data_IF_180186751925
#
_entry.id   IF_180186751925
#
_cell.length_a   1.000
_cell.length_b   1.000
_cell.length_c   1.000
_cell.angle_alpha   90.00
_cell.angle_beta   90.00
_cell.angle_gamma   90.00
#
_symmetry.space_group_name_H-M   'P 1'
#
loop_
_entity.id
_entity.type
_entity.pdbx_description
1 polymer ?
#
# COMPACT_ATOMS: atom_id res chain seq x y z
N UNK A 1 31.92 29.68 -2.65
CA UNK A 1 31.25 29.41 -4.09
C UNK A 1 30.72 28.13 -3.66
N UNK A 2 29.25 28.50 -4.02
CA UNK A 2 28.61 27.49 -3.99
C UNK A 2 28.08 26.87 -5.87
N UNK A 3 28.63 25.63 -6.30
CA UNK A 3 28.88 25.55 -7.83
C UNK A 3 27.46 25.00 -7.40
N UNK A 4 26.58 25.45 -8.57
CA UNK A 4 25.55 25.65 -8.75
C UNK A 4 25.34 24.14 -9.86
N UNK A 5 25.18 23.16 -9.22
CA UNK A 5 25.31 22.14 -10.34
C UNK A 5 23.54 21.85 -10.69
N UNK A 6 23.33 22.58 -11.83
CA UNK A 6 22.24 22.13 -12.48
C UNK A 6 22.26 20.59 -12.94
N UNK A 7 21.60 20.08 -12.13
CA UNK A 7 21.60 18.62 -12.50
C UNK A 7 20.31 18.92 -13.51
N UNK A 8 20.25 18.43 -15.04
CA UNK A 8 19.17 18.17 -15.61
C UNK A 8 18.24 17.11 -15.13
N UNK A 9 16.99 17.55 -14.48
CA UNK A 9 16.32 16.60 -13.88
C UNK A 9 15.78 15.21 -14.67
N UNK A 10 15.31 14.59 -14.68
CA UNK A 10 15.59 13.13 -15.17
C UNK A 10 14.09 13.28 -15.41
N UNK A 11 13.51 12.93 -16.45
CA UNK A 11 11.97 12.77 -17.28
C UNK A 11 12.22 11.46 -16.62
N UNK A 12 10.84 11.45 -15.75
CA UNK A 12 10.29 9.94 -15.10
C UNK A 12 8.76 9.61 -16.21
N UNK A 13 8.05 8.70 -16.68
CA UNK A 13 7.47 8.43 -17.17
C UNK A 13 7.02 7.02 -16.71
N UNK A 14 5.54 6.92 -16.67
CA UNK A 14 4.74 5.67 -16.16
C UNK A 14 4.70 5.02 -17.50
N UNK A 15 4.91 3.55 -17.08
CA UNK A 15 5.10 2.46 -18.37
C UNK A 15 4.11 1.95 -18.63
N UNK A 16 3.62 1.28 -17.28
CA UNK A 16 2.44 0.33 -17.33
C UNK A 16 1.08 0.66 -16.19
N UNK A 17 0.26 0.62 -16.20
CA UNK A 17 -1.07 0.69 -15.13
C UNK A 17 -1.79 -0.75 -14.92
N UNK A 18 -2.29 -1.05 -14.46
CA UNK A 18 -2.95 -2.19 -14.25
C UNK A 18 -3.75 -1.93 -12.66
N UNK A 19 -5.27 -2.18 -12.53
CA UNK A 19 -6.08 -2.28 -11.40
C UNK A 19 -6.95 -3.51 -11.65
N UNK A 20 -7.42 -3.75 -10.43
CA UNK A 20 -8.48 -5.28 -10.47
C UNK A 20 -9.77 -4.22 -10.49
N UNK A 21 -10.67 -4.85 -10.57
CA UNK A 21 -12.04 -4.60 -10.12
C UNK A 21 -12.14 -4.11 -8.87
N UNK A 22 -12.77 -3.07 -8.65
CA UNK A 22 -13.54 -2.55 -6.71
C UNK A 22 -14.60 -3.42 -6.65
N UNK A 23 -14.33 -3.71 -5.99
CA UNK A 23 -15.04 -5.20 -5.01
C UNK A 23 -16.15 -4.33 -3.90
N UNK A 24 -17.63 -4.24 -4.09
CA UNK A 24 -18.16 -4.04 -2.54
C UNK A 24 -17.61 -4.78 -1.46
N UNK A 25 -18.18 -3.91 -0.08
CA UNK A 25 -17.93 -4.25 1.31
C UNK A 25 -18.46 -5.90 0.89
N UNK A 26 -18.02 -6.76 1.66
CA UNK A 26 -18.37 -8.02 1.80
C UNK A 26 -18.73 -8.72 0.70
N UNK A 27 -18.39 -8.34 -0.55
CA UNK A 27 -18.83 -8.27 -2.44
C UNK A 27 -17.55 -9.98 -3.01
N UNK A 28 -17.35 -9.89 -3.60
CA UNK A 28 -17.12 -10.83 -4.36
C UNK A 28 -15.90 -11.27 -4.40
N UNK A 29 -14.89 -9.96 -4.09
CA UNK A 29 -13.39 -10.16 -3.24
C UNK A 29 -13.20 -10.40 -1.96
N UNK A 30 -14.16 -10.00 -0.79
CA UNK A 30 -14.06 -10.19 0.19
C UNK A 30 -12.74 -11.48 1.02
N UNK A 31 -12.75 -12.55 0.24
CA UNK A 31 -11.57 -13.66 1.12
C UNK A 31 -10.80 -13.28 0.24
N UNK A 32 -10.43 -12.46 -0.49
CA UNK A 32 -9.14 -11.89 -1.06
C UNK A 32 -8.16 -11.41 -0.27
N UNK A 33 -6.79 -11.58 0.13
CA UNK A 33 -5.91 -10.72 1.04
C UNK A 33 -5.68 -9.23 0.28
N UNK A 34 -5.08 -8.86 0.78
CA UNK A 34 -5.08 -7.28 -0.05
C UNK A 34 -3.64 -7.55 -0.60
N UNK A 35 -2.72 -7.95 0.02
CA UNK A 35 -1.31 -8.23 -0.85
C UNK A 35 -1.45 -9.43 -2.00
N UNK A 36 -2.73 -10.53 -1.81
CA UNK A 36 -2.73 -11.47 -3.43
C UNK A 36 -3.35 -10.72 -3.96
N UNK A 37 -4.45 -9.14 -3.71
CA UNK A 37 -4.82 -8.15 -4.83
C UNK A 37 -3.39 -7.81 -5.40
N UNK A 38 -2.85 -7.32 -4.47
CA UNK A 38 -1.14 -6.44 -4.60
C UNK A 38 -1.03 -7.39 -5.86
N UNK A 39 -0.62 -8.49 -5.53
CA UNK A 39 0.14 -9.40 -6.00
C UNK A 39 0.29 -9.76 -7.59
N UNK A 40 -1.46 -9.86 -8.08
CA UNK A 40 -1.90 -9.74 -9.23
C UNK A 40 -1.56 -8.50 -10.10
N UNK A 41 -1.93 -7.53 -9.62
CA UNK A 41 -1.63 -6.16 -10.37
C UNK A 41 0.14 -5.76 -10.40
N UNK A 42 0.79 -6.28 -9.63
CA UNK A 42 2.48 -6.34 -9.80
C UNK A 42 2.39 -7.21 -10.77
N UNK A 43 2.10 -8.11 -11.18
CA UNK A 43 2.28 -9.53 -12.41
C UNK A 43 1.72 -8.72 -13.45
N UNK A 44 0.96 -8.57 -12.96
CA UNK A 44 -0.27 -7.60 -14.66
C UNK A 44 0.99 -6.45 -15.21
N UNK A 45 1.09 -5.89 -14.27
CA UNK A 45 2.16 -4.04 -14.66
C UNK A 45 3.48 -5.03 -15.06
N UNK A 46 4.61 -5.81 -14.98
CA UNK A 46 5.64 -6.18 -15.51
C UNK A 46 5.09 -7.39 -16.52
N UNK A 47 4.31 -7.90 -16.68
CA UNK A 47 3.83 -8.22 -17.87
C UNK A 47 3.56 -7.46 -19.09
N UNK A 48 2.62 -6.18 -19.10
CA UNK A 48 2.22 -5.30 -19.75
C UNK A 48 3.55 -4.44 -19.90
N UNK A 49 4.21 -4.09 -18.84
CA UNK A 49 5.44 -3.26 -19.23
C UNK A 49 6.66 -3.66 -20.02
N UNK A 50 6.55 -4.86 -20.32
CA UNK A 50 7.72 -6.03 -21.10
C UNK A 50 9.03 -5.72 -20.44
N UNK A 51 8.93 -5.18 -19.30
CA UNK A 51 10.12 -4.55 -18.24
C UNK A 51 10.56 -6.16 -17.71
N UNK A 52 12.25 -6.67 -17.43
CA UNK A 52 12.60 -7.95 -17.13
C UNK A 52 11.69 -7.64 -15.56
N UNK A 53 11.81 -8.55 -14.92
CA UNK A 53 11.51 -8.54 -13.56
C UNK A 53 12.73 -8.45 -12.69
N UNK A 54 13.88 -9.07 -13.00
CA UNK A 54 15.01 -9.02 -12.97
C UNK A 54 15.49 -7.45 -12.59
N UNK A 55 14.92 -6.44 -13.29
CA UNK A 55 15.35 -5.21 -13.72
C UNK A 55 14.69 -3.84 -12.93
N UNK A 56 13.68 -4.61 -11.87
CA UNK A 56 13.18 -3.88 -11.14
C UNK A 56 13.61 -3.85 -9.97
N UNK A 57 13.88 -2.39 -9.04
CA UNK A 57 14.87 -1.97 -8.13
C UNK A 57 14.06 -1.75 -6.78
N UNK A 58 12.55 -1.59 -6.65
CA UNK A 58 12.06 -1.30 -5.98
C UNK A 58 10.53 -1.82 -5.84
N UNK A 59 9.85 -2.29 -4.88
CA UNK A 59 8.22 -1.90 -4.86
C UNK A 59 7.75 -1.07 -3.46
N UNK A 60 6.95 -0.19 -4.00
CA UNK A 60 6.33 1.02 -3.15
C UNK A 60 4.71 0.78 -3.02
N UNK A 61 4.01 0.44 -2.08
CA UNK A 61 2.66 -0.31 -1.72
C UNK A 61 2.02 0.94 -1.12
N UNK A 62 1.06 1.40 -1.06
CA UNK A 62 0.14 2.29 0.16
C UNK A 62 -0.90 0.80 0.58
N UNK A 63 -1.11 1.21 1.58
CA UNK A 63 -2.39 0.14 2.11
C UNK A 63 -2.30 1.22 4.00
N UNK A 64 -3.43 0.71 4.67
CA UNK A 64 -4.12 1.62 5.31
C UNK A 64 -4.05 0.34 6.70
N UNK A 65 -4.97 -0.73 6.14
CA UNK A 65 -5.33 -1.49 7.03
C UNK A 65 -4.50 -2.65 7.23
N UNK A 66 -3.20 -2.92 8.01
CA UNK A 66 -2.58 -3.78 7.93
C UNK A 66 -2.43 -4.66 8.90
N UNK A 67 -3.73 -4.80 10.14
CA UNK A 67 -3.79 -5.48 11.26
C UNK A 67 -3.43 -7.00 11.26
N UNK A 68 -3.05 -7.75 11.45
CA UNK A 68 -3.14 -9.59 11.61
C UNK A 68 -2.87 -9.67 9.69
N UNK A 69 -2.40 -9.07 8.95
CA UNK A 69 -1.77 -9.24 7.62
C UNK A 69 0.11 -9.71 7.70
N UNK A 70 0.24 -9.98 8.98
CA UNK A 70 1.84 -10.14 8.79
C UNK A 70 2.84 -9.03 8.79
N UNK A 71 4.36 -9.47 8.16
CA UNK A 71 5.11 -8.66 8.16
C UNK A 71 5.20 -7.86 6.90
N UNK A 72 4.88 -6.37 6.70
CA UNK A 72 5.66 -5.89 5.37
C UNK A 72 4.19 -6.43 4.25
N UNK A 73 3.43 -6.62 4.50
CA UNK A 73 2.23 -6.75 3.08
C UNK A 73 2.36 -6.49 1.62
N UNK A 74 3.27 -5.29 1.22
CA UNK A 74 3.83 -4.92 0.20
C UNK A 74 5.21 -6.14 -0.03
N UNK A 75 5.85 -6.12 0.68
CA UNK A 75 6.48 -7.01 0.89
C UNK A 75 6.75 -8.55 0.78
N UNK A 76 5.17 -9.25 0.67
CA UNK A 76 4.36 -10.16 0.47
C UNK A 76 3.84 -10.28 -1.05
N UNK A 77 3.54 -8.74 -1.36
CA UNK A 77 2.95 -8.98 -2.59
C UNK A 77 3.94 -8.81 -3.58
N UNK A 78 4.82 -8.55 -3.48
CA UNK A 78 5.90 -8.52 -4.18
C UNK A 78 6.94 -9.71 -4.58
N UNK A 79 6.87 -10.77 -3.24
CA UNK A 79 7.41 -11.94 -3.24
C UNK A 79 6.83 -12.92 -4.17
N UNK A 80 5.12 -12.35 -3.76
CA UNK A 80 4.13 -13.60 -4.21
C UNK A 80 3.51 -13.37 -6.27
N UNK A 81 4.28 -12.04 -6.22
CA UNK A 81 3.98 -11.81 -7.63
C UNK A 81 5.27 -12.20 -8.45
N UNK A 82 6.37 -12.89 -7.77
CA UNK A 82 7.62 -13.88 -8.38
C UNK A 82 8.54 -12.94 -8.24
N UNK A 83 9.07 -11.81 -7.71
CA UNK A 83 10.12 -10.57 -8.18
C UNK A 83 11.03 -11.37 -7.13
N UNK A 84 12.00 -11.10 -7.02
CA UNK A 84 13.02 -11.24 -6.68
C UNK A 84 13.43 -11.32 -4.92
N UNK A 85 13.99 -11.62 -3.89
CA UNK A 85 14.03 -11.87 -2.57
C UNK A 85 14.87 -10.43 -2.43
N UNK A 86 15.56 -10.06 -3.20
CA UNK A 86 16.71 -8.31 -3.25
C UNK A 86 15.94 -7.30 -3.49
N UNK A 87 14.63 -7.86 -4.14
CA UNK A 87 14.31 -6.41 -4.46
C UNK A 87 13.44 -5.55 -3.24
N UNK A 88 14.03 -4.52 -2.67
CA UNK A 88 13.28 -4.09 -1.85
C UNK A 88 11.88 -3.68 -1.67
N UNK A 89 10.97 -3.71 -0.81
CA UNK A 89 9.69 -3.35 -0.93
C UNK A 89 9.27 -2.70 0.61
N UNK A 90 8.50 -1.97 0.44
CA UNK A 90 8.23 -1.53 1.80
C UNK A 90 6.36 -0.28 1.43
N UNK A 91 5.98 -0.52 2.54
CA UNK A 91 4.30 0.16 2.45
C UNK A 91 4.30 1.92 2.89
N UNK A 92 3.90 2.59 2.50
CA UNK A 92 3.39 3.82 2.97
C UNK A 92 1.90 3.62 3.35
N UNK A 93 1.54 4.72 4.20
CA UNK A 93 0.39 5.19 5.28
C UNK A 93 0.08 6.40 5.36
N UNK A 94 -0.55 7.03 4.21
CA UNK A 94 -1.18 8.65 4.12
C UNK A 94 -2.92 8.28 4.15
N UNK A 95 -3.45 7.22 4.84
CA UNK A 95 -4.78 7.44 4.80
C UNK A 95 -5.21 6.75 3.48
N UNK A 96 -6.21 7.61 2.71
CA UNK A 96 -6.78 7.50 1.42
C UNK A 96 -6.03 7.88 0.76
N UNK A 97 -5.04 8.86 0.80
CA UNK A 97 -3.92 9.12 0.11
C UNK A 97 -2.57 8.19 -0.31
N UNK A 98 -2.71 6.84 0.29
CA UNK A 98 -1.60 5.87 0.46
C UNK A 98 -1.34 5.80 -0.95
N UNK A 99 -1.97 5.53 -1.89
CA UNK A 99 -2.00 5.22 -3.19
C UNK A 99 -1.16 5.85 -4.22
N UNK A 100 -1.82 7.12 -4.09
CA UNK A 100 -0.80 8.03 -4.58
C UNK A 100 0.60 8.27 -4.23
N UNK A 101 0.35 8.61 -2.72
CA UNK A 101 1.85 8.79 -2.52
C UNK A 101 3.24 7.71 -2.75
N UNK A 102 2.88 6.59 -3.03
CA UNK A 102 3.88 5.37 -3.21
C UNK A 102 4.22 6.11 -4.44
N UNK A 103 3.20 6.66 -5.75
CA UNK A 103 3.65 7.01 -6.76
C UNK A 103 4.38 8.40 -6.73
N UNK A 104 4.09 8.99 -5.75
CA UNK A 104 5.17 10.13 -5.35
C UNK A 104 6.03 9.76 -5.27
N UNK A 105 6.65 8.73 -4.17
CA UNK A 105 7.61 8.10 -3.71
C UNK A 105 8.12 7.52 -4.42
N UNK A 106 7.93 6.99 -5.59
CA UNK A 106 8.84 6.41 -6.62
C UNK A 106 9.12 7.12 -7.76
N UNK A 107 9.16 8.22 -7.82
CA UNK A 107 9.29 9.51 -8.47
C UNK A 107 10.03 10.07 -7.99
N UNK A 108 10.18 10.81 -6.73
CA UNK A 108 11.03 11.09 -6.17
C UNK A 108 12.48 9.95 -6.05
N UNK A 109 12.21 8.76 -5.86
CA UNK A 109 13.20 8.19 -5.85
C UNK A 109 14.63 7.43 -7.09
N UNK A 110 13.77 7.81 -8.54
CA UNK A 110 13.97 7.92 -9.82
C UNK A 110 14.19 9.36 -9.98
N UNK A 111 13.96 10.36 -9.63
CA UNK A 111 14.40 11.70 -9.62
C UNK A 111 15.99 11.99 -8.63
N UNK A 112 16.15 10.81 -7.90
CA UNK A 112 17.38 10.81 -7.31
C UNK A 112 18.70 10.05 -7.86
N UNK A 113 17.80 9.37 -8.85
CA UNK A 113 18.66 8.19 -9.38
C UNK A 113 19.43 6.58 -8.45
N UNK A 114 18.20 6.75 -7.17
CA UNK A 114 18.54 5.82 -6.53
C UNK A 114 18.16 4.47 -7.61
N UNK A 115 17.47 4.27 -8.25
CA UNK A 115 16.63 3.08 -9.31
C UNK A 115 16.55 4.00 -10.62
N UNK A 116 15.88 2.75 -11.47
CA UNK A 116 15.74 2.69 -13.23
C UNK A 116 14.03 2.47 -13.21
N UNK A 117 13.69 1.08 -12.58
CA UNK A 117 12.06 0.96 -12.75
C UNK A 117 11.41 0.71 -11.12
N UNK A 118 10.36 1.75 -10.88
CA UNK A 118 9.88 1.41 -9.35
C UNK A 118 8.54 1.17 -9.41
N UNK A 119 7.68 0.28 -8.86
CA UNK A 119 6.29 -0.43 -9.03
C UNK A 119 6.16 0.23 -7.74
N UNK A 120 4.87 0.84 -8.11
CA UNK A 120 4.34 1.40 -7.02
C UNK A 120 2.48 1.57 -7.22
N UNK A 121 1.64 1.17 -6.32
CA UNK A 121 -0.18 1.53 -6.34
C UNK A 121 -0.45 1.38 -4.75
N UNK A 122 -1.42 0.80 -4.92
CA UNK A 122 -1.82 0.83 -3.50
C UNK A 122 -2.92 -0.94 -3.31
N UNK A 123 -2.81 -1.29 -2.31
CA UNK A 123 -4.09 -2.56 -2.28
C UNK A 123 -4.47 -2.67 -0.70
N UNK A 124 -5.74 -2.78 -0.71
CA UNK A 124 -6.77 -3.25 0.48
C UNK A 124 -7.58 -4.02 -0.09
N UNK A 125 -8.35 -4.09 1.52
CA UNK A 125 -9.32 -5.29 1.68
C UNK A 125 -9.99 -5.07 2.81
N UNK A 126 -10.99 -4.20 2.89
CA UNK A 126 -11.59 -3.42 4.22
C UNK A 126 -12.62 -4.74 4.36
N UNK A 127 -12.84 -5.75 4.29
CA UNK A 127 -14.14 -6.81 4.10
C UNK A 127 -13.37 -8.04 5.31
N UNK A 128 -11.87 -7.96 5.09
CA UNK A 128 -10.91 -8.65 5.95
C UNK A 128 -10.01 -7.96 6.99
N UNK A 129 -10.49 -6.37 7.45
CA UNK A 129 -9.63 -5.99 8.54
C UNK A 129 -10.23 -6.62 9.73
N UNK A 130 -9.39 -7.05 10.81
CA UNK A 130 -9.94 -7.92 11.85
C UNK A 130 -10.08 -6.70 12.54
N UNK A 131 -11.11 -7.14 13.90
CA UNK A 131 -11.27 -6.54 15.33
C UNK A 131 -9.62 -6.93 16.14
N UNK A 132 -9.29 -5.55 16.47
CA UNK A 132 -8.11 -6.04 17.58
C UNK A 132 -8.86 -5.46 18.72
N UNK A 133 -7.75 -5.99 19.67
CA UNK A 133 -7.68 -5.80 21.36
C UNK A 133 -6.95 -5.84 21.83
N UNK A 134 -6.35 -4.87 22.88
CA UNK A 134 -5.23 -4.60 24.06
C UNK A 134 -5.30 -5.56 24.79
N UNK A 135 -4.53 -6.74 24.72
CA UNK A 135 -3.98 -7.89 25.80
C UNK A 135 -2.68 -8.19 25.89
N UNK A 136 -1.91 -7.31 26.21
CA UNK A 136 -0.72 -8.19 26.86
C UNK A 136 -0.90 -7.82 28.75
N UNK A 137 -1.97 -7.97 29.68
CA UNK A 137 -1.84 -7.54 30.70
C UNK A 137 -2.62 -8.56 30.93
N UNK A 138 -3.09 -9.74 31.07
CA UNK A 138 -3.71 -10.87 31.09
C UNK A 138 -4.67 -11.24 31.95
N UNK A 139 -5.71 -9.28 31.52
CA UNK A 139 -7.13 -9.72 31.67
C UNK A 139 -8.20 -10.11 31.33
N UNK A 140 -8.90 -10.63 32.17
CA UNK A 140 -10.09 -11.12 31.41
C UNK A 140 -11.00 -10.53 30.79
N UNK A 141 -11.09 -11.38 29.39
CA UNK A 141 -11.28 -10.39 27.45
C UNK A 141 -12.85 -10.59 27.70
N UNK A 142 -13.62 -9.29 27.85
CA UNK A 142 -14.62 -9.17 26.70
C UNK A 142 -15.16 -8.94 25.65
N UNK A 143 -16.13 -9.04 25.19
CA UNK A 143 -16.02 -9.19 23.73
C UNK A 143 -16.55 -7.61 23.12
N UNK A 144 -16.84 -6.44 24.24
CA UNK A 144 -17.46 -5.43 24.00
C UNK A 144 -15.76 -4.62 24.12
N UNK A 145 -14.91 -5.27 24.34
CA UNK A 145 -13.40 -4.46 24.32
C UNK A 145 -13.10 -4.77 22.80
N UNK A 146 -13.74 -4.82 21.66
CA UNK A 146 -12.86 -5.61 20.61
C UNK A 146 -13.51 -4.43 19.57
N UNK A 147 -12.22 -3.58 19.10
CA UNK A 147 -12.28 -2.86 18.27
C UNK A 147 -11.94 -2.75 16.51
N UNK A 148 -12.88 -2.84 15.75
CA UNK A 148 -13.39 -3.00 14.49
C UNK A 148 -12.00 -1.93 14.32
N UNK A 149 -11.13 -2.13 13.45
CA UNK A 149 -9.76 -1.74 12.93
C UNK A 149 -10.22 -1.20 11.59
N UNK A 150 -11.38 -1.18 11.12
CA UNK A 150 -11.31 -0.46 9.67
C UNK A 150 -12.25 0.62 9.72
N UNK A 151 -12.90 0.32 11.23
CA UNK A 151 -13.67 1.81 11.11
C UNK A 151 -12.80 3.18 12.42
N UNK A 152 -11.88 2.08 13.24
CA UNK A 152 -10.85 2.80 14.42
C UNK A 152 -9.56 3.18 13.03
N UNK A 153 -9.53 2.80 12.69
CA UNK A 153 -7.81 3.02 12.25
C UNK A 153 -7.92 3.44 10.72
N UNK A 154 -9.09 3.96 10.12
CA UNK A 154 -9.36 3.96 8.68
C UNK A 154 -10.23 5.21 8.35
N UNK A 155 -11.61 5.03 9.09
CA UNK A 155 -12.55 5.80 8.49
C UNK A 155 -12.89 6.63 10.12
N UNK A 156 -12.79 6.77 11.21
CA UNK A 156 -12.31 7.81 11.80
C UNK A 156 -11.34 8.99 11.99
N UNK A 157 -11.75 9.97 12.34
CA UNK A 157 -10.76 10.56 12.49
C UNK A 157 -10.55 10.91 13.77
N UNK A 158 -9.58 10.79 14.25
CA UNK A 158 -8.20 10.54 15.52
C UNK A 158 -8.18 11.26 16.29
N UNK A 159 -8.46 12.71 15.82
CA UNK A 159 -8.51 13.72 16.95
C UNK A 159 -9.93 14.05 17.39
N UNK A 160 -11.01 13.81 16.38
CA UNK A 160 -12.51 14.60 16.54
C UNK A 160 -13.42 13.15 16.66
N UNK A 161 -13.20 12.34 16.46
CA UNK A 161 -13.78 11.09 16.95
C UNK A 161 -15.27 10.91 16.02
N UNK A 162 -15.14 11.51 15.10
CA UNK A 162 -16.04 11.26 14.04
C UNK A 162 -15.87 10.22 12.64
N UNK A 163 -16.91 10.39 11.96
CA UNK A 163 -16.29 9.82 10.84
C UNK A 163 -16.11 10.29 9.51
N UNK A 164 -15.24 10.27 8.65
CA UNK A 164 -14.50 11.05 7.36
C UNK A 164 -15.62 11.45 6.40
N UNK A 165 -16.91 10.55 6.68
CA UNK A 165 -18.07 11.06 5.82
C UNK A 165 -18.69 12.51 6.30
N UNK A 166 -18.26 12.69 7.79
CA UNK A 166 -18.76 14.11 7.94
C UNK A 166 -17.48 15.27 7.57
N UNK A 167 -16.09 14.93 8.00
CA UNK A 167 -15.55 15.53 7.06
C UNK A 167 -15.54 15.94 5.74
N UNK A 168 -15.91 15.23 4.97
CA UNK A 168 -15.87 15.61 3.85
C UNK A 168 -17.50 16.24 3.22
N UNK A 169 -18.27 16.28 4.33
CA UNK A 169 -19.64 17.68 4.29
C UNK A 169 -19.43 18.83 5.08
N UNK A 170 -18.19 19.32 5.27
CA UNK A 170 -17.93 19.94 5.79
C UNK A 170 -16.41 21.00 4.82
#
# INVERSE_FOLDING_TARGET
HFLKMSKKLNEVVIISAARTPIGSYKGSLKDIKADQLGSIVIKEVINRSKISKEDIDEVIIGQVLTAGMGQNPARQAAINSGLSKSIPAHLVNQVCGSGLRSVISGYQTLMLDEGKYIICGGQENMSLAPHSLFYRDEKILSADKLTDTMIYDGLIDAFNNYHMGITAEN
#
